data_IF_089750182117
#
_entry.id   IF_089750182117
#
_cell.length_a   1.000
_cell.length_b   1.000
_cell.length_c   1.000
_cell.angle_alpha   90.00
_cell.angle_beta   90.00
_cell.angle_gamma   90.00
#
_symmetry.space_group_name_H-M   'P 1'
#
loop_
_entity.id
_entity.type
_entity.pdbx_description
1 polymer ?
#
# COMPACT_ATOMS: atom_id res chain seq x y z
N UNK A 1 44.17 71.98 0.54
CA UNK A 1 42.42 71.34 1.10
C UNK A 1 42.46 70.43 -0.27
N UNK A 2 42.86 69.27 0.60
CA UNK A 2 42.07 67.85 -0.25
C UNK A 2 40.99 67.01 0.44
N UNK A 3 39.90 67.36 -0.23
CA UNK A 3 38.81 66.44 -0.16
C UNK A 3 38.66 65.01 -0.39
N UNK A 4 38.80 63.96 0.48
CA UNK A 4 39.10 62.60 0.52
C UNK A 4 37.44 62.70 0.48
N UNK A 5 37.07 61.48 -0.91
CA UNK A 5 35.99 60.69 -0.62
C UNK A 5 35.65 59.61 -0.42
N UNK A 6 35.32 59.36 0.64
CA UNK A 6 34.98 57.98 0.89
C UNK A 6 34.05 57.15 -0.13
N UNK A 7 34.39 56.17 -0.62
CA UNK A 7 33.33 55.52 -1.39
C UNK A 7 33.03 54.27 -0.12
N UNK A 8 31.37 54.41 0.02
CA UNK A 8 31.08 52.96 0.56
C UNK A 8 30.61 52.14 -0.46
N UNK A 9 30.90 50.74 -0.27
CA UNK A 9 30.61 50.11 -0.96
C UNK A 9 29.96 48.70 0.21
N UNK A 10 28.26 48.89 0.27
CA UNK A 10 27.88 48.07 0.47
C UNK A 10 27.65 47.23 0.08
N UNK A 11 28.04 45.90 -0.19
CA UNK A 11 28.14 44.53 -0.43
C UNK A 11 26.55 43.43 -0.08
N UNK A 12 25.73 44.25 -0.93
CA UNK A 12 24.45 43.19 -1.11
C UNK A 12 24.86 41.74 -1.24
N UNK A 13 24.90 41.11 -0.19
CA UNK A 13 25.01 39.74 -0.08
C UNK A 13 23.78 39.09 -0.58
N UNK A 14 22.77 38.98 -1.43
CA UNK A 14 22.05 38.20 -1.79
C UNK A 14 22.10 36.56 -1.80
N UNK A 15 21.54 35.77 0.01
CA UNK A 15 21.31 35.05 0.06
C UNK A 15 20.00 34.02 -0.57
N UNK A 16 20.63 33.27 -1.80
CA UNK A 16 19.50 32.66 -2.54
C UNK A 16 19.13 31.13 -1.22
N UNK A 17 18.21 31.59 -1.06
CA UNK A 17 17.59 29.93 -0.18
C UNK A 17 17.06 29.02 -1.90
N UNK A 18 17.94 28.30 -1.41
CA UNK A 18 17.52 27.15 -2.23
C UNK A 18 16.20 26.00 -1.36
N UNK A 19 15.17 26.62 -2.01
CA UNK A 19 13.85 25.96 -1.10
C UNK A 19 14.48 24.42 -2.16
N UNK A 20 14.84 23.41 -1.60
CA UNK A 20 14.48 21.90 -1.87
C UNK A 20 13.34 21.71 -2.09
N UNK A 21 12.63 21.03 -2.81
CA UNK A 21 11.04 20.48 -1.99
C UNK A 21 11.43 19.08 -1.53
N UNK A 22 10.99 19.16 -0.20
CA UNK A 22 10.76 18.10 0.78
C UNK A 22 9.66 16.95 0.35
N UNK A 23 10.61 16.02 -0.83
CA UNK A 23 9.49 14.27 -0.73
C UNK A 23 9.25 13.93 0.65
N UNK A 24 8.00 14.52 1.33
CA UNK A 24 7.61 13.70 2.38
C UNK A 24 7.57 12.24 2.18
N UNK A 25 8.32 11.36 2.81
CA UNK A 25 8.01 10.13 2.30
C UNK A 25 6.52 9.35 2.96
N UNK A 26 6.21 8.74 2.45
CA UNK A 26 4.60 8.33 2.64
C UNK A 26 4.55 6.90 3.90
N UNK A 27 4.16 7.89 5.07
CA UNK A 27 4.01 7.14 6.26
C UNK A 27 3.11 5.74 5.99
N UNK A 28 4.15 4.84 6.16
CA UNK A 28 4.07 2.90 6.38
C UNK A 28 2.65 2.97 7.06
N UNK A 29 1.77 2.05 6.95
CA UNK A 29 0.67 1.48 7.52
C UNK A 29 1.32 0.49 8.51
N UNK A 30 0.83 0.31 9.72
CA UNK A 30 1.20 -0.13 10.89
C UNK A 30 1.24 -1.65 10.51
N UNK A 31 2.08 -2.34 11.37
CA UNK A 31 2.14 -4.06 11.25
C UNK A 31 1.24 -4.24 12.35
N UNK A 32 0.66 -5.25 11.97
CA UNK A 32 -0.20 -6.05 12.26
C UNK A 32 0.16 -6.65 13.72
N UNK A 33 -0.68 -6.69 14.61
CA UNK A 33 0.07 -7.34 15.79
C UNK A 33 -0.49 -8.57 15.83
N UNK A 34 -0.16 -9.50 15.91
CA UNK A 34 0.10 -11.05 15.91
C UNK A 34 1.09 -11.95 16.32
N UNK A 35 -0.04 -12.71 17.13
CA UNK A 35 1.00 -14.18 17.86
C UNK A 35 1.18 -15.07 16.82
N UNK A 36 1.33 -15.80 15.56
CA UNK A 36 1.03 -16.67 14.66
C UNK A 36 1.81 -16.55 14.34
N UNK A 37 1.86 -18.36 14.64
CA UNK A 37 3.73 -19.01 13.93
C UNK A 37 3.32 -18.69 12.25
N UNK A 38 2.80 -18.42 11.63
CA UNK A 38 2.77 -18.54 10.10
C UNK A 38 2.45 -16.89 9.79
N UNK A 39 3.18 -16.59 9.00
CA UNK A 39 2.50 -15.15 8.94
C UNK A 39 3.14 -15.19 7.14
N UNK A 40 2.03 -14.48 6.35
CA UNK A 40 1.99 -15.04 4.76
C UNK A 40 1.14 -13.78 4.19
N UNK A 41 1.94 -13.06 3.26
CA UNK A 41 1.56 -11.79 2.84
C UNK A 41 1.05 -12.81 0.77
N UNK A 42 0.24 -12.47 0.78
CA UNK A 42 -0.15 -12.95 -0.95
C UNK A 42 -0.25 -12.12 -1.23
N UNK A 43 0.32 -11.90 -2.53
CA UNK A 43 0.48 -10.62 -3.63
C UNK A 43 -0.92 -10.82 -5.32
N UNK A 44 -1.42 -10.02 -4.98
CA UNK A 44 -2.45 -9.76 -6.39
C UNK A 44 -2.29 -8.71 -7.31
N UNK A 45 -1.77 -8.54 -8.46
CA UNK A 45 -1.01 -7.25 -9.36
C UNK A 45 -1.74 -7.57 -10.64
N UNK A 46 -3.03 -8.55 -10.68
CA UNK A 46 -3.34 -9.02 -11.72
C UNK A 46 -4.73 -8.52 -11.64
N UNK A 47 -5.30 -7.97 -13.01
CA UNK A 47 -7.02 -8.16 -13.36
C UNK A 47 -7.70 -9.17 -13.61
N UNK A 48 -7.04 -10.56 -14.20
CA UNK A 48 -7.47 -11.98 -14.57
C UNK A 48 -8.30 -12.48 -13.53
N UNK A 49 -9.91 -12.83 -14.00
CA UNK A 49 -10.53 -13.03 -12.50
C UNK A 49 -10.29 -14.79 -12.09
N UNK A 50 -9.33 -15.61 -12.88
CA UNK A 50 -9.01 -16.81 -12.39
C UNK A 50 -8.11 -16.76 -11.33
N UNK A 51 -7.02 -16.08 -11.57
CA UNK A 51 -5.81 -15.41 -10.74
C UNK A 51 -7.00 -14.50 -9.33
N UNK A 52 -7.83 -13.92 -9.87
CA UNK A 52 -8.22 -12.85 -8.28
C UNK A 52 -8.87 -14.61 -7.42
N UNK A 53 -9.55 -15.01 -8.43
CA UNK A 53 -10.14 -16.40 -7.76
C UNK A 53 -9.02 -16.97 -6.78
N UNK A 54 -7.74 -17.62 -7.66
CA UNK A 54 -6.44 -18.33 -7.13
C UNK A 54 -6.40 -17.63 -5.66
N UNK A 55 -5.81 -16.71 -5.28
CA UNK A 55 -5.15 -15.58 -4.60
C UNK A 55 -6.36 -15.85 -3.41
N UNK A 56 -8.00 -16.14 -3.67
CA UNK A 56 -9.06 -16.30 -2.70
C UNK A 56 -8.89 -17.34 -2.19
N UNK A 57 -8.35 -18.71 -3.51
CA UNK A 57 -8.43 -19.70 -2.63
C UNK A 57 -7.46 -20.03 -1.89
N UNK A 58 -6.07 -19.81 -2.33
CA UNK A 58 -4.80 -20.09 -1.88
C UNK A 58 -5.19 -19.47 -0.34
N UNK A 59 -5.68 -18.22 0.16
CA UNK A 59 -5.54 -17.39 1.47
C UNK A 59 -6.67 -18.76 1.91
N UNK A 60 -8.10 -19.24 1.92
CA UNK A 60 -8.47 -20.05 2.45
C UNK A 60 -7.92 -20.93 2.88
N UNK A 61 -7.06 -21.84 1.19
CA UNK A 61 -6.37 -22.84 1.76
C UNK A 61 -5.31 -23.40 2.83
N UNK A 62 -5.11 -22.27 2.88
CA UNK A 62 -3.63 -21.83 3.96
C UNK A 62 -3.89 -21.37 4.94
N UNK A 63 -5.40 -21.17 5.36
CA UNK A 63 -5.92 -20.70 6.57
C UNK A 63 -6.36 -22.01 7.12
N UNK A 64 -6.81 -23.33 6.16
CA UNK A 64 -7.23 -24.58 6.80
C UNK A 64 -6.38 -25.45 7.00
N UNK A 65 -5.40 -25.24 6.33
CA UNK A 65 -4.39 -26.08 6.69
C UNK A 65 -3.33 -25.81 7.84
N UNK A 66 -3.06 -24.50 7.85
CA UNK A 66 -2.43 -24.27 9.31
C UNK A 66 -3.38 -23.81 10.65
N UNK A 67 -4.61 -24.28 10.33
CA UNK A 67 -5.58 -23.35 11.82
C UNK A 67 -5.81 -21.84 11.59
N UNK A 68 -6.75 -21.23 11.70
CA UNK A 68 -6.89 -20.06 11.80
C UNK A 68 -6.35 -19.02 12.96
N UNK A 69 -5.54 -19.83 13.80
CA UNK A 69 -4.99 -19.14 14.85
C UNK A 69 -3.26 -19.19 15.00
N UNK A 70 -3.14 -20.24 14.17
CA UNK A 70 -1.82 -20.48 14.03
C UNK A 70 -1.27 -19.72 12.48
N UNK A 71 -1.91 -19.53 11.83
CA UNK A 71 -2.02 -17.77 10.59
C UNK A 71 -2.27 -16.60 10.60
N UNK A 72 -1.14 -15.75 10.24
CA UNK A 72 -1.59 -14.74 9.95
C UNK A 72 -1.59 -14.16 8.28
N UNK A 73 -2.72 -13.97 7.52
CA UNK A 73 -2.43 -14.05 6.33
C UNK A 73 -3.00 -12.32 5.68
N UNK A 74 -2.16 -11.96 5.12
CA UNK A 74 -2.95 -10.23 4.41
C UNK A 74 -2.55 -10.82 2.79
N UNK A 75 -3.70 -10.23 2.32
CA UNK A 75 -3.82 -9.80 0.72
C UNK A 75 -3.61 -9.05 0.31
N UNK A 76 -2.34 -8.24 -0.73
CA UNK A 76 -2.13 -7.10 -0.81
C UNK A 76 -2.27 -6.94 -2.07
N UNK A 77 -3.23 -6.05 -2.49
CA UNK A 77 -3.40 -5.92 -4.33
C UNK A 77 -2.82 -4.23 -4.63
N UNK A 78 -2.58 -4.62 -5.55
CA UNK A 78 -1.60 -3.54 -5.91
C UNK A 78 -1.91 -3.41 -8.26
N UNK A 79 -1.22 -2.32 -9.01
CA UNK A 79 -1.61 -2.58 -10.17
C UNK A 79 -3.03 -2.80 -10.88
N UNK A 80 -3.37 -3.48 -11.70
CA UNK A 80 -4.29 -3.85 -12.02
C UNK A 80 -5.56 -5.07 -11.16
N UNK A 81 -4.58 -5.86 -10.03
CA UNK A 81 -5.08 -6.44 -8.74
C UNK A 81 -6.50 -5.66 -8.05
N UNK A 82 -5.72 -4.17 -7.98
CA UNK A 82 -6.37 -3.34 -6.88
C UNK A 82 -8.04 -3.88 -7.43
N UNK A 83 -8.69 -4.30 -8.58
CA UNK A 83 -9.87 -4.37 -9.25
C UNK A 83 -10.49 -5.26 -7.92
N UNK A 84 -9.83 -6.06 -7.62
CA UNK A 84 -10.60 -7.25 -6.42
C UNK A 84 -10.89 -6.56 -5.43
N UNK A 85 -10.77 -5.54 -5.18
CA UNK A 85 -10.76 -4.54 -3.82
C UNK A 85 -12.29 -3.39 -3.70
N UNK A 86 -12.51 -3.53 -5.24
CA UNK A 86 -13.76 -2.69 -5.71
C UNK A 86 -14.74 -2.99 -5.26
N UNK A 87 -15.90 -2.02 -4.46
CA UNK A 87 -16.99 -2.66 -4.11
C UNK A 87 -18.17 -3.21 -5.62
N UNK A 88 -18.34 -3.78 -5.26
CA UNK A 88 -19.19 -4.76 -6.37
C UNK A 88 -18.79 -5.62 -7.13
N UNK A 89 -17.40 -6.43 -6.69
CA UNK A 89 -16.58 -7.07 -7.55
C UNK A 89 -17.58 -8.24 -7.30
N UNK A 90 -17.49 -9.07 -8.64
CA UNK A 90 -17.99 -10.21 -8.00
C UNK A 90 -17.69 -11.39 -6.98
N UNK A 91 -16.08 -11.37 -6.53
CA UNK A 91 -15.89 -11.55 -5.39
C UNK A 91 -16.50 -11.55 -3.80
N UNK A 92 -16.57 -10.21 -4.22
CA UNK A 92 -17.16 -9.37 -2.45
C UNK A 92 -17.51 -10.26 -1.50
N UNK A 93 -18.44 -11.16 -1.83
CA UNK A 93 -18.91 -11.94 -0.87
C UNK A 93 -17.95 -12.73 -0.10
N UNK A 94 -17.31 -13.42 -1.18
CA UNK A 94 -16.13 -14.28 -0.97
C UNK A 94 -14.82 -13.34 0.55
N UNK A 95 -14.77 -12.57 0.12
CA UNK A 95 -13.85 -11.40 0.58
C UNK A 95 -14.10 -11.39 2.04
N UNK A 96 -15.54 -10.65 2.09
CA UNK A 96 -16.20 -10.33 3.35
C UNK A 96 -16.16 -11.85 4.07
N UNK A 97 -16.34 -12.86 3.84
CA UNK A 97 -16.18 -13.88 4.40
C UNK A 97 -14.98 -14.61 5.10
N UNK A 98 -13.64 -14.64 4.13
CA UNK A 98 -12.35 -14.31 4.44
C UNK A 98 -12.00 -13.30 5.72
N UNK A 99 -12.49 -12.17 5.38
CA UNK A 99 -12.42 -11.31 6.04
C UNK A 99 -12.54 -11.19 7.57
N UNK A 100 -13.84 -11.70 7.88
CA UNK A 100 -14.72 -12.29 8.82
C UNK A 100 -14.02 -13.25 9.51
N UNK A 101 -13.09 -14.44 9.02
CA UNK A 101 -12.38 -15.41 8.87
C UNK A 101 -10.70 -14.81 9.45
N UNK A 102 -10.66 -13.61 9.73
CA UNK A 102 -9.10 -13.38 9.99
C UNK A 102 -8.28 -13.06 9.12
N UNK A 103 -8.31 -13.20 7.87
CA UNK A 103 -7.65 -13.00 6.77
C UNK A 103 -7.93 -10.96 6.47
N UNK A 104 -6.68 -10.52 6.21
CA UNK A 104 -6.62 -9.08 5.58
C UNK A 104 -6.65 -8.89 4.19
N UNK A 105 -7.11 -7.63 3.94
CA UNK A 105 -7.24 -7.10 2.41
C UNK A 105 -6.89 -6.01 2.75
N UNK A 106 -5.86 -5.37 1.34
CA UNK A 106 -4.91 -4.28 1.24
C UNK A 106 -5.06 -3.78 0.36
N UNK A 107 -5.49 -2.70 0.00
CA UNK A 107 -5.59 -1.92 -1.62
C UNK A 107 -4.49 -0.72 -1.64
N UNK A 108 -3.92 -0.73 -2.83
CA UNK A 108 -2.79 0.22 -2.62
C UNK A 108 -3.45 1.94 -3.19
N UNK A 109 -3.39 2.78 -2.41
CA UNK A 109 -3.96 4.29 -2.85
C UNK A 109 -2.88 5.04 -3.61
N UNK A 110 -1.65 4.29 -3.99
CA UNK A 110 -1.06 4.92 -5.36
C UNK A 110 -1.78 4.71 -6.48
N UNK A 111 -2.13 2.99 -6.46
CA UNK A 111 -2.76 2.56 -7.63
C UNK A 111 -4.43 2.82 -8.04
N UNK A 112 -5.10 3.37 -6.60
CA UNK A 112 -6.44 3.80 -6.86
C UNK A 112 -6.29 5.05 -7.32
N UNK A 113 -5.39 6.49 -7.03
CA UNK A 113 -5.09 7.53 -7.15
C UNK A 113 -4.96 7.35 -8.90
N UNK A 114 -4.22 6.77 -9.37
CA UNK A 114 -3.25 6.41 -10.77
C UNK A 114 -5.13 6.14 -11.69
N UNK A 115 -6.14 5.44 -10.90
CA UNK A 115 -7.16 4.98 -11.96
C UNK A 115 -8.19 5.87 -11.52
N UNK A 116 -8.37 6.49 -10.22
CA UNK A 116 -9.38 7.92 -10.84
C UNK A 116 -8.96 8.28 -11.40
N UNK A 117 -7.35 8.86 -11.70
CA UNK A 117 -7.21 10.16 -12.64
C UNK A 117 -7.65 9.63 -14.36
N UNK A 118 -7.78 8.36 -14.55
CA UNK A 118 -7.98 7.64 -16.07
C UNK A 118 -9.45 7.23 -15.99
N UNK A 119 -10.57 6.99 -14.83
CA UNK A 119 -11.79 6.99 -15.19
C UNK A 119 -12.35 8.08 -15.13
N UNK A 120 -11.89 9.38 -14.39
CA UNK A 120 -12.79 10.72 -13.73
C UNK A 120 -13.10 10.62 -12.59
N UNK A 121 -13.35 9.44 -12.25
CA UNK A 121 -13.93 9.33 -10.87
C UNK A 121 -13.13 8.22 -9.61
N UNK A 122 -12.78 8.47 -8.57
CA UNK A 122 -12.61 7.65 -7.38
C UNK A 122 -13.17 5.91 -7.65
N UNK A 123 -12.82 4.85 -8.10
CA UNK A 123 -13.66 3.85 -7.45
C UNK A 123 -13.54 3.28 -5.88
N UNK A 124 -14.73 3.21 -5.73
CA UNK A 124 -15.24 2.58 -4.19
C UNK A 124 -14.81 1.24 -3.79
N UNK A 125 -14.31 1.27 -2.80
CA UNK A 125 -13.08 -0.05 -2.24
C UNK A 125 -14.36 -0.63 -1.26
N UNK A 126 -14.12 -2.31 -1.08
CA UNK A 126 -15.13 -2.21 -0.15
C UNK A 126 -14.70 -1.93 1.23
N UNK A 127 -15.94 -2.49 1.63
CA UNK A 127 -15.67 -1.78 3.56
C UNK A 127 -14.83 -2.80 3.97
N UNK A 128 -14.68 -2.58 5.48
CA UNK A 128 -13.16 -3.17 5.66
C UNK A 128 -11.70 -3.93 5.16
N UNK A 129 -11.87 -3.26 4.11
CA UNK A 129 -10.13 -3.41 3.11
C UNK A 129 -9.76 -2.39 3.44
N UNK A 130 -8.14 -2.47 3.98
CA UNK A 130 -7.72 -2.09 4.40
C UNK A 130 -6.79 -0.84 3.15
N UNK A 131 -6.49 0.21 3.55
CA UNK A 131 -5.46 1.24 2.31
C UNK A 131 -4.37 1.52 3.00
N UNK A 132 -3.40 0.68 1.83
CA UNK A 132 -2.19 1.15 1.97
C UNK A 132 -1.47 2.27 0.74
N UNK A 133 -0.23 2.97 1.60
CA UNK A 133 -0.08 3.82 0.83
C UNK A 133 0.88 3.44 -0.77
N UNK A 134 1.22 2.62 -0.41
CA UNK A 134 2.08 1.56 -1.92
C UNK A 134 2.02 -0.15 -1.24
N UNK A 135 1.05 -0.81 -1.97
CA UNK A 135 1.46 -2.07 -2.01
C UNK A 135 2.24 -3.08 -2.24
N UNK A 136 3.34 -2.58 -3.21
CA UNK A 136 4.64 -3.26 -3.06
C UNK A 136 5.51 -2.85 -1.71
N UNK A 137 5.17 -1.82 -1.18
CA UNK A 137 6.13 -1.32 -0.08
C UNK A 137 5.08 -2.12 0.68
N UNK A 138 4.24 -2.03 0.83
CA UNK A 138 3.67 -3.02 2.16
C UNK A 138 3.83 -3.82 2.25
N UNK A 139 4.40 -5.06 1.37
CA UNK A 139 4.61 -6.40 1.12
C UNK A 139 6.07 -6.45 1.28
N UNK A 140 7.29 -5.36 1.30
CA UNK A 140 8.23 -5.14 1.93
C UNK A 140 8.24 -5.05 3.15
N UNK A 141 8.08 -4.63 3.98
CA UNK A 141 7.27 -3.69 5.30
C UNK A 141 7.21 -5.53 5.53
N UNK A 142 5.95 -5.91 5.30
CA UNK A 142 5.58 -7.57 6.00
C UNK A 142 6.82 -8.28 6.04
N UNK A 143 7.33 -8.31 4.41
CA UNK A 143 8.33 -9.47 4.52
C UNK A 143 9.47 -8.90 5.55
N UNK A 144 10.41 -7.57 5.89
CA UNK A 144 11.13 -7.23 6.82
C UNK A 144 10.79 -7.67 8.04
N UNK A 145 9.53 -7.79 8.41
CA UNK A 145 8.91 -8.12 9.62
C UNK A 145 8.88 -9.68 9.85
N UNK A 146 9.49 -10.35 8.89
CA UNK A 146 9.43 -11.79 8.97
C UNK A 146 7.77 -12.79 8.19
N UNK A 147 7.41 -11.71 7.24
CA UNK A 147 6.34 -12.44 6.24
C UNK A 147 6.71 -13.22 5.76
N UNK A 148 6.22 -14.35 4.96
CA UNK A 148 6.56 -14.97 3.56
C UNK A 148 5.94 -14.75 2.35
N UNK A 149 6.75 -14.12 1.35
CA UNK A 149 5.86 -13.62 0.33
C UNK A 149 5.54 -15.56 -0.87
N UNK A 150 4.05 -14.71 -0.91
CA UNK A 150 3.27 -15.68 -1.68
C UNK A 150 2.59 -15.24 -3.08
N UNK A 151 3.35 -15.36 -4.57
CA UNK A 151 2.28 -14.80 -5.51
C UNK A 151 1.74 -16.07 -6.16
N UNK A 152 0.41 -16.57 -6.12
CA UNK A 152 -0.64 -17.64 -6.83
C UNK A 152 -0.30 -17.47 -8.44
#
# INVERSE_FOLDING_TARGET
>A
MQKSYLLNTIGFLFSLLFCLPSFAAQTEAPLPDTFAEHKIVLQISDSDPFKQTLVLNVAGNLQRYYGADNVDIEVVAFGPGVRLMFDGNTNSQRINTLMDSGIRFSACQNTINHMAKKLGYTPKIQKNVGIVPAGAGRILQLNAAGWQILKP
#
